data_IF_829225846223
#
_entry.id   IF_829225846223
#
_cell.length_a   1.000
_cell.length_b   1.000
_cell.length_c   1.000
_cell.angle_alpha   90.00
_cell.angle_beta   90.00
_cell.angle_gamma   90.00
#
_symmetry.space_group_name_H-M   'P 1'
#
loop_
_entity.id
_entity.type
_entity.pdbx_description
1 polymer ?
#
# COMPACT_ATOMS: atom_id res chain seq x y z
N UNK A 1 9.46 7.33 21.05
CA UNK A 1 7.96 7.06 20.14
C UNK A 1 8.33 7.62 19.04
N UNK A 2 8.09 6.07 17.90
CA UNK A 2 7.74 6.76 16.65
C UNK A 2 7.05 8.19 16.22
N UNK A 3 7.70 9.46 15.66
CA UNK A 3 6.71 10.63 15.50
C UNK A 3 6.20 10.02 13.63
N UNK A 4 5.04 9.59 13.76
CA UNK A 4 3.61 9.13 12.93
C UNK A 4 3.56 8.10 12.53
N UNK A 5 2.96 7.32 11.77
CA UNK A 5 2.37 5.87 11.60
C UNK A 5 3.18 5.40 11.34
N UNK A 6 3.87 3.86 11.33
CA UNK A 6 4.91 3.47 10.54
C UNK A 6 4.41 3.46 8.76
N UNK A 7 2.96 3.93 8.11
CA UNK A 7 2.58 4.40 6.74
C UNK A 7 2.97 5.27 6.35
N UNK A 8 3.05 6.42 6.92
CA UNK A 8 3.84 7.59 6.93
C UNK A 8 5.21 7.54 7.23
N UNK A 9 6.11 7.39 7.85
CA UNK A 9 6.85 7.27 7.54
C UNK A 9 7.97 5.90 7.79
N UNK A 10 8.93 6.02 7.22
CA UNK A 10 9.98 4.92 7.64
C UNK A 10 10.59 4.72 9.09
N UNK A 11 10.47 3.23 9.67
CA UNK A 11 10.97 3.26 10.88
C UNK A 11 12.38 3.19 10.59
N UNK A 12 12.99 2.97 9.73
CA UNK A 12 14.87 3.38 9.29
C UNK A 12 15.17 4.38 10.54
N UNK A 13 16.20 3.96 11.25
CA UNK A 13 17.56 5.02 12.02
C UNK A 13 16.10 5.75 12.88
N UNK A 14 15.27 4.79 13.83
CA UNK A 14 14.54 5.49 14.59
C UNK A 14 14.87 5.42 15.75
N UNK A 15 15.35 6.46 16.50
CA UNK A 15 16.32 6.18 18.00
C UNK A 15 15.61 5.93 18.83
N UNK A 16 16.30 4.89 19.94
CA UNK A 16 15.94 3.86 20.49
C UNK A 16 16.56 4.51 22.54
N UNK A 17 15.79 5.15 23.30
CA UNK A 17 16.46 5.64 24.34
C UNK A 17 16.62 4.77 25.41
N UNK A 18 15.69 3.79 25.78
CA UNK A 18 15.63 2.91 26.63
C UNK A 18 16.69 1.69 26.56
N UNK A 19 17.41 1.63 24.95
CA UNK A 19 18.14 0.61 24.92
C UNK A 19 19.64 1.06 25.56
N UNK A 20 19.97 -0.25 26.90
CA UNK A 20 21.55 0.17 27.26
C UNK A 20 22.65 -0.45 26.96
N UNK A 21 22.45 -1.81 26.00
CA UNK A 21 23.63 -2.32 25.00
C UNK A 21 23.49 -3.14 23.70
N UNK A 22 23.97 -3.13 22.83
CA UNK A 22 23.96 -3.84 21.41
C UNK A 22 25.09 -4.48 21.23
N UNK A 23 24.75 -5.46 20.83
CA UNK A 23 25.71 -6.54 19.90
C UNK A 23 26.07 -5.95 18.31
N UNK A 24 27.37 -5.69 18.28
CA UNK A 24 27.88 -4.85 16.91
C UNK A 24 27.58 -6.21 16.22
N UNK A 25 27.01 -6.07 15.05
CA UNK A 25 26.58 -6.56 13.86
C UNK A 25 28.00 -6.80 12.57
N UNK A 26 28.55 -8.10 12.49
CA UNK A 26 29.51 -7.91 11.73
C UNK A 26 29.73 -7.31 10.27
N UNK A 27 28.84 -7.78 9.87
CA UNK A 27 28.42 -7.05 8.40
C UNK A 27 26.56 -6.13 8.46
N UNK A 28 26.81 -5.26 8.36
CA UNK A 28 25.12 -4.20 8.41
C UNK A 28 24.25 -4.29 7.20
N UNK A 29 25.16 -4.83 5.86
CA UNK A 29 24.49 -4.64 5.03
C UNK A 29 23.99 -6.18 4.52
N UNK A 30 25.16 -6.61 4.76
CA UNK A 30 24.46 -8.32 4.65
C UNK A 30 23.31 -8.89 5.27
N UNK A 31 23.82 -8.23 6.41
CA UNK A 31 21.65 -8.06 7.79
C UNK A 31 21.21 -7.86 7.29
N UNK A 32 21.20 -6.51 6.36
CA UNK A 32 19.67 -5.82 6.04
C UNK A 32 19.23 -6.70 4.79
N UNK A 33 20.38 -7.32 3.84
CA UNK A 33 19.77 -8.20 2.30
C UNK A 33 19.10 -8.95 3.10
N UNK A 34 19.82 -10.11 3.96
CA UNK A 34 18.82 -10.97 4.56
C UNK A 34 17.58 -10.79 5.05
N UNK A 35 16.82 -9.72 4.69
CA UNK A 35 15.70 -9.01 5.75
C UNK A 35 15.91 -9.20 7.45
N UNK A 36 17.04 -8.99 7.38
CA UNK A 36 17.13 -8.90 9.42
C UNK A 36 16.59 -7.07 9.84
N UNK A 37 16.13 -6.83 10.82
CA UNK A 37 15.84 -6.10 11.77
C UNK A 37 16.70 -5.84 12.75
N UNK A 38 17.82 -5.33 13.13
CA UNK A 38 18.56 -5.13 14.12
C UNK A 38 18.67 -3.43 14.81
N UNK A 39 19.55 -3.58 16.25
CA UNK A 39 19.75 -2.37 16.47
C UNK A 39 21.31 -1.74 16.36
N UNK A 40 21.72 -0.25 15.78
CA UNK A 40 23.01 -0.15 15.91
C UNK A 40 23.35 0.80 16.46
N UNK A 41 24.92 0.99 17.18
CA UNK A 41 25.26 1.90 18.52
C UNK A 41 26.13 2.40 17.63
N UNK A 42 25.89 3.91 17.14
CA UNK A 42 26.65 4.98 16.32
C UNK A 42 27.50 5.52 17.32
N UNK A 43 27.88 5.17 18.57
CA UNK A 43 28.81 6.04 19.70
C UNK A 43 27.79 6.73 20.53
N UNK A 44 26.61 7.48 19.88
CA UNK A 44 26.33 8.73 19.78
C UNK A 44 24.68 8.19 20.53
N UNK A 45 23.98 7.27 19.47
CA UNK A 45 22.26 7.08 19.85
C UNK A 45 22.19 5.75 19.44
N UNK A 46 21.58 5.08 20.32
CA UNK A 46 21.08 3.70 19.56
C UNK A 46 19.58 4.01 18.52
N UNK A 47 19.60 3.46 17.50
CA UNK A 47 18.81 3.31 16.27
C UNK A 47 18.66 2.11 15.64
N UNK A 48 17.27 1.85 15.35
CA UNK A 48 16.84 0.77 14.18
C UNK A 48 17.58 0.50 12.89
N UNK A 49 18.28 -0.30 12.89
CA UNK A 49 18.91 -0.74 11.36
C UNK A 49 17.98 -0.12 10.49
N UNK A 50 18.49 -0.05 8.83
CA UNK A 50 17.23 -0.07 7.52
C UNK A 50 15.88 -1.03 7.69
N UNK A 51 14.69 -0.12 7.89
CA UNK A 51 13.18 -0.71 8.34
C UNK A 51 13.10 -2.00 7.17
N UNK A 52 13.29 -3.12 7.20
CA UNK A 52 13.34 -4.36 5.75
C UNK A 52 12.20 -5.51 6.66
N UNK A 53 11.65 -5.86 5.66
CA UNK A 53 10.63 -7.11 6.27
C UNK A 53 11.22 -8.31 6.11
N UNK A 54 11.10 -9.62 6.63
CA UNK A 54 12.18 -10.52 6.01
C UNK A 54 11.61 -11.25 4.96
N UNK A 55 10.71 -10.38 4.30
CA UNK A 55 10.69 -10.66 2.50
C UNK A 55 12.02 -10.75 2.07
N UNK A 56 12.99 -11.56 1.49
CA UNK A 56 14.08 -10.83 0.45
C UNK A 56 13.45 -11.43 -0.70
N UNK A 57 13.15 -12.47 -1.25
CA UNK A 57 12.59 -13.39 -2.66
C UNK A 57 11.12 -12.50 -3.15
N UNK A 58 11.40 -11.73 -4.14
CA UNK A 58 10.80 -10.86 -4.64
C UNK A 58 9.98 -11.80 -5.64
N UNK A 59 8.69 -11.68 -6.11
CA UNK A 59 8.40 -12.47 -7.09
C UNK A 59 8.47 -12.04 -8.85
N UNK A 60 8.48 -12.40 -10.07
CA UNK A 60 8.63 -11.04 -10.72
C UNK A 60 7.64 -10.43 -11.70
N UNK A 61 6.04 -10.09 -10.69
CA UNK A 61 5.35 -9.14 -10.29
C UNK A 61 5.25 -8.81 -9.38
N UNK A 62 5.74 -8.62 -8.60
CA UNK A 62 5.81 -7.83 -7.03
C UNK A 62 6.87 -6.84 -7.78
N UNK A 63 6.73 -5.69 -6.68
CA UNK A 63 7.68 -4.51 -6.49
C UNK A 63 8.65 -4.42 -5.42
N UNK A 64 10.13 -4.35 -5.80
CA UNK A 64 10.90 -4.54 -4.78
C UNK A 64 10.41 -3.69 -3.09
N UNK A 65 10.09 -2.44 -3.36
CA UNK A 65 9.19 -1.80 -1.95
C UNK A 65 8.44 -2.90 -0.98
N UNK A 66 8.35 -4.01 -1.39
CA UNK A 66 7.63 -4.75 -0.57
C UNK A 66 8.57 -5.26 0.68
N UNK A 67 9.88 -5.25 0.34
CA UNK A 67 10.81 -5.26 1.07
C UNK A 67 10.68 -4.35 2.43
N UNK A 68 10.15 -3.41 2.25
CA UNK A 68 10.10 -2.17 3.44
C UNK A 68 8.74 -2.39 4.11
N UNK A 69 9.46 -2.35 5.52
CA UNK A 69 7.85 -2.28 6.60
C UNK A 69 7.09 -1.08 6.22
N UNK A 70 7.67 0.07 6.00
CA UNK A 70 6.36 0.95 5.59
C UNK A 70 5.91 0.45 4.17
N UNK A 71 5.88 0.12 3.61
CA UNK A 71 5.26 -0.29 2.40
C UNK A 71 3.96 -1.33 2.47
N UNK A 72 4.73 -2.53 3.10
CA UNK A 72 3.54 -3.36 3.98
C UNK A 72 2.58 -2.71 4.91
N UNK A 73 2.98 -1.66 5.73
CA UNK A 73 2.39 -1.02 6.99
C UNK A 73 0.99 -0.52 5.91
N UNK A 74 1.69 0.28 5.12
CA UNK A 74 0.72 1.27 4.16
C UNK A 74 -0.20 -0.05 3.61
N UNK A 75 -0.12 -0.75 3.12
CA UNK A 75 -1.24 -1.68 2.48
C UNK A 75 -2.30 -2.29 3.55
N UNK A 76 -1.13 -2.52 4.60
CA UNK A 76 -2.32 -3.23 5.67
C UNK A 76 -2.95 -2.18 6.23
N UNK A 77 -2.69 -1.00 6.13
CA UNK A 77 -3.71 0.09 6.29
C UNK A 77 -4.59 0.06 5.85
N UNK A 78 -4.27 0.40 4.35
CA UNK A 78 -5.79 0.46 3.30
C UNK A 78 -6.53 -0.63 3.37
N UNK A 79 -6.11 -1.84 3.37
CA UNK A 79 -7.18 -2.98 3.70
C UNK A 79 -7.91 -3.12 4.64
N UNK A 80 -7.23 -2.56 5.57
CA UNK A 80 -7.56 -3.21 7.29
C UNK A 80 -9.13 -1.59 7.16
N UNK A 81 -8.77 -0.23 6.98
CA UNK A 81 -9.82 0.40 6.83
C UNK A 81 -10.90 0.16 5.77
N UNK A 82 -10.57 -0.16 4.32
CA UNK A 82 -11.36 -0.23 3.40
C UNK A 82 -12.52 -1.73 3.54
N UNK A 83 -12.00 -3.00 4.66
CA UNK A 83 -12.57 -4.07 4.92
C UNK A 83 -13.14 -3.48 5.49
N UNK A 84 -12.77 -2.70 6.93
CA UNK A 84 -13.98 -1.94 8.36
C UNK A 84 -14.80 -1.32 7.93
N UNK A 85 -14.90 -0.12 7.00
CA UNK A 85 -15.86 0.49 6.83
C UNK A 85 -16.99 -0.53 5.89
N UNK A 86 -16.12 -1.17 4.62
CA UNK A 86 -17.76 -2.20 3.95
C UNK A 86 -18.22 -3.14 5.39
N UNK A 87 -18.08 -3.68 5.98
CA UNK A 87 -18.51 -4.79 7.12
C UNK A 87 -19.06 -3.55 8.32
N UNK A 88 -18.40 -2.15 8.47
CA UNK A 88 -19.38 -1.68 9.40
C UNK A 88 -20.89 -1.00 8.47
N UNK A 89 -20.52 -0.92 7.81
CA UNK A 89 -21.91 0.46 6.51
C UNK A 89 -22.66 -0.52 5.71
N UNK A 90 -22.13 -0.98 4.83
CA UNK A 90 -22.69 -1.75 3.96
C UNK A 90 -23.21 -3.35 3.68
N UNK A 91 -22.39 -3.70 5.02
CA UNK A 91 -22.33 -5.30 5.09
C UNK A 91 -23.88 -5.85 5.12
N UNK A 92 -24.63 -6.50 4.42
CA UNK A 92 -25.83 -6.96 4.98
C UNK A 92 -26.77 -5.61 5.03
N UNK A 93 -26.72 -4.17 4.90
CA UNK A 93 -27.63 -3.04 5.32
C UNK A 93 -27.79 -3.02 3.65
N UNK A 94 -27.02 -2.60 2.45
CA UNK A 94 -27.36 -2.04 1.41
C UNK A 94 -27.55 -2.99 0.24
N UNK A 95 -28.72 -2.64 -0.53
CA UNK A 95 -28.92 -3.83 -1.69
C UNK A 95 -27.81 -3.50 -2.48
N UNK A 96 -27.53 -4.66 -3.59
CA UNK A 96 -26.50 -4.63 -4.05
C UNK A 96 -27.06 -4.00 -5.79
N UNK A 97 -27.25 -2.65 -5.81
CA UNK A 97 -27.60 -2.28 -6.69
C UNK A 97 -26.62 -1.56 -7.63
N UNK A 98 -26.16 -0.75 -8.48
CA UNK A 98 -25.50 0.01 -9.33
C UNK A 98 -25.17 1.08 -8.72
N UNK A 99 -26.38 2.26 -7.89
CA UNK A 99 -26.54 3.36 -7.04
C UNK A 99 -25.24 3.00 -5.73
N UNK A 100 -26.02 1.93 -5.23
CA UNK A 100 -25.19 1.63 -3.74
C UNK A 100 -23.76 1.31 -3.97
N UNK A 101 -23.64 0.51 -4.86
CA UNK A 101 -22.26 0.64 -5.45
C UNK A 101 -21.09 1.48 -5.86
N UNK A 102 -21.92 2.81 -6.47
CA UNK A 102 -21.59 3.78 -6.59
C UNK A 102 -21.56 4.72 -5.40
N UNK A 103 -22.08 4.78 -4.43
CA UNK A 103 -22.01 5.05 -3.10
C UNK A 103 -20.99 4.77 -2.24
N UNK A 104 -20.48 3.29 -2.74
CA UNK A 104 -19.52 2.71 -1.27
C UNK A 104 -18.05 2.98 -2.28
N UNK A 105 -17.96 3.30 -3.76
CA UNK A 105 -16.99 3.24 -4.46
C UNK A 105 -16.37 5.05 -4.05
N UNK A 106 -17.82 5.79 -4.00
CA UNK A 106 -17.32 7.35 -3.33
C UNK A 106 -16.55 7.12 -1.88
N UNK A 107 -16.91 6.86 -1.21
CA UNK A 107 -16.68 6.46 0.46
C UNK A 107 -15.49 5.99 0.73
N UNK A 108 -14.79 5.04 -0.65
CA UNK A 108 -13.66 4.67 -0.61
C UNK A 108 -12.47 5.13 -1.46
N UNK A 109 -13.01 6.13 -2.45
CA UNK A 109 -12.17 7.56 -3.14
C UNK A 109 -12.21 8.22 -2.20
N UNK A 110 -13.11 8.61 -1.11
CA UNK A 110 -12.55 9.99 -0.12
C UNK A 110 -11.72 9.62 0.89
N UNK A 111 -12.52 8.26 1.29
CA UNK A 111 -10.38 8.19 2.39
C UNK A 111 -9.44 7.61 1.43
N UNK A 112 -9.32 7.05 0.27
CA UNK A 112 -7.89 7.28 -0.36
C UNK A 112 -7.42 8.76 -0.68
N UNK A 113 -8.27 9.53 -0.82
CA UNK A 113 -8.18 10.97 -1.11
C UNK A 113 -7.15 11.72 0.08
N UNK A 114 -7.68 11.07 1.13
CA UNK A 114 -7.34 11.63 2.91
C UNK A 114 -5.80 10.57 3.17
N UNK A 115 -5.55 9.74 2.27
CA UNK A 115 -4.35 9.15 2.42
C UNK A 115 -3.03 9.78 1.62
N UNK A 116 -3.92 10.58 0.66
CA UNK A 116 -2.70 11.15 -0.61
C UNK A 116 -3.04 12.38 0.49
N UNK A 117 -3.52 13.18 0.85
CA UNK A 117 -3.77 14.42 1.65
C UNK A 117 -2.50 14.07 3.15
N UNK A 118 -2.32 12.77 3.52
CA UNK A 118 -1.67 12.73 4.78
C UNK A 118 -0.08 12.30 3.94
N UNK A 119 0.03 11.99 2.88
CA UNK A 119 0.96 11.43 2.36
C UNK A 119 1.82 10.35 2.64
N UNK A 120 0.63 9.18 2.69
CA UNK A 120 0.75 8.00 2.20
C UNK A 120 0.79 7.29 1.55
N UNK A 121 -0.29 8.28 -0.15
CA UNK A 121 -0.30 7.91 -1.10
C UNK A 121 0.23 9.17 -2.13
N UNK A 122 0.55 8.73 -3.39
CA UNK A 122 1.27 9.88 -4.50
C UNK A 122 -0.35 10.80 -4.63
N UNK A 123 -0.49 11.51 -4.49
CA UNK A 123 -1.31 12.93 -4.68
C UNK A 123 -1.76 12.74 -6.61
N UNK A 124 -3.31 12.36 -6.48
CA UNK A 124 -3.81 11.87 -7.88
C UNK A 124 -3.51 10.67 -8.25
N UNK A 125 -2.79 9.39 -7.74
CA UNK A 125 -2.46 8.30 -8.17
C UNK A 125 -3.14 7.17 -7.18
N UNK A 126 -4.39 7.62 -6.58
CA UNK A 126 -5.35 6.89 -5.81
C UNK A 126 -6.30 6.64 -6.94
N UNK A 127 -7.35 5.69 -6.72
CA UNK A 127 -8.75 5.64 -6.53
C UNK A 127 -9.69 4.23 -6.88
N UNK A 128 -10.85 4.03 -6.46
CA UNK A 128 -11.55 2.86 -6.42
C UNK A 128 -12.59 3.05 -7.80
N UNK A 129 -12.50 1.94 -8.29
CA UNK A 129 -12.94 1.48 -9.27
C UNK A 129 -14.38 0.38 -8.83
N UNK A 130 -15.47 -0.16 -9.88
CA UNK A 130 -15.99 -1.65 -9.98
C UNK A 130 -14.84 -2.76 -10.78
N UNK A 131 -14.43 -3.38 -10.50
CA UNK A 131 -13.78 -4.50 -11.22
C UNK A 131 -14.50 -5.55 -12.02
N UNK A 132 -14.68 -4.75 -13.90
CA UNK A 132 -15.32 -4.99 -14.55
C UNK A 132 -14.78 -6.92 -14.91
N UNK A 133 -13.75 -6.98 -15.17
CA UNK A 133 -12.59 -8.20 -15.16
C UNK A 133 -13.56 -9.47 -14.20
N UNK A 134 -13.15 -9.02 -12.87
CA UNK A 134 -13.76 -10.15 -11.52
C UNK A 134 -15.16 -10.25 -11.86
N UNK A 135 -15.52 -8.99 -12.01
CA UNK A 135 -17.30 -8.96 -12.19
C UNK A 135 -17.68 -10.24 -13.74
N UNK A 136 -17.36 -10.08 -14.53
CA UNK A 136 -17.20 -10.88 -15.75
C UNK A 136 -16.78 -12.31 -15.47
N UNK A 137 -15.61 -12.35 -15.04
CA UNK A 137 -15.36 -13.80 -14.61
C UNK A 137 -15.92 -14.37 -14.00
N UNK A 138 -16.97 -14.29 -12.62
CA UNK A 138 -18.03 -14.43 -11.67
C UNK A 138 -19.43 -14.73 -12.78
N UNK A 139 -19.57 -13.48 -13.33
CA UNK A 139 -21.27 -14.04 -13.89
C UNK A 139 -21.10 -15.42 -15.39
N UNK A 140 -19.62 -15.20 -15.98
CA UNK A 140 -19.70 -16.48 -16.91
C UNK A 140 -19.35 -17.75 -16.41
N UNK A 141 -18.67 -17.84 -14.89
CA UNK A 141 -18.80 -18.92 -14.02
C UNK A 141 -20.33 -19.25 -13.29
N UNK A 142 -20.94 -18.36 -13.19
CA UNK A 142 -22.15 -18.35 -12.60
C UNK A 142 -23.43 -19.06 -13.77
N UNK A 143 -22.85 -18.38 -14.62
CA UNK A 143 -23.57 -19.16 -15.89
C UNK A 143 -23.59 -20.51 -16.23
N UNK A 144 -22.60 -21.25 -15.60
CA UNK A 144 -22.26 -22.79 -15.64
C UNK A 144 -22.49 -23.48 -16.92
N UNK A 145 -23.47 -24.27 -17.53
CA UNK A 145 -23.30 -25.34 -18.68
C UNK A 145 -24.40 -23.87 -19.68
N UNK A 146 -24.89 -22.72 -19.10
CA UNK A 146 -25.72 -22.08 -20.31
C UNK A 146 -24.42 -21.28 -21.38
N UNK A 147 -23.86 -21.75 -22.68
CA UNK A 147 -23.16 -21.22 -23.26
C UNK A 147 -23.91 -20.27 -24.54
N UNK A 148 -25.50 -19.74 -24.21
CA UNK A 148 -25.69 -18.36 -24.35
C UNK A 148 -25.17 -17.23 -23.62
N UNK A 149 -25.88 -17.47 -22.39
CA UNK A 149 -25.59 -16.31 -21.43
C UNK A 149 -24.19 -16.22 -21.27
N UNK A 150 -23.11 -16.92 -21.15
CA UNK A 150 -21.78 -17.14 -20.98
C UNK A 150 -21.25 -16.21 -22.15
N UNK A 151 -22.11 -16.13 -23.12
CA UNK A 151 -21.49 -15.47 -24.89
C UNK A 151 -21.98 -14.30 -24.90
N UNK A 152 -23.48 -13.76 -24.19
CA UNK A 152 -23.68 -12.71 -23.66
C UNK A 152 -23.08 -12.06 -22.93
N UNK A 153 -22.57 -12.52 -21.68
CA UNK A 153 -21.79 -11.33 -20.67
C UNK A 153 -20.28 -10.83 -21.35
N UNK A 154 -19.91 -12.06 -22.09
CA UNK A 154 -18.48 -11.87 -22.70
C UNK A 154 -18.56 -10.73 -23.59
N UNK A 155 -19.76 -10.34 -24.55
CA UNK A 155 -19.66 -9.28 -25.74
C UNK A 155 -20.37 -8.27 -24.98
N UNK A 156 -20.85 -8.08 -23.68
CA UNK A 156 -20.73 -6.60 -22.88
C UNK A 156 -19.68 -6.01 -22.67
N UNK A 157 -19.75 -4.73 -22.92
CA UNK A 157 -18.73 -3.62 -22.53
C UNK A 157 -18.42 -3.68 -20.52
N UNK A 158 -16.92 -3.10 -20.80
CA UNK A 158 -17.12 -3.01 -18.85
C UNK A 158 -17.95 -2.09 -18.05
N UNK A 159 -18.49 -0.99 -18.98
CA UNK A 159 -19.86 -0.27 -18.32
C UNK A 159 -20.86 -1.27 -18.51
N UNK A 160 -21.28 -2.36 -19.09
CA UNK A 160 -22.54 -3.14 -18.65
C UNK A 160 -22.42 -3.96 -18.25
N UNK A 161 -21.08 -4.49 -17.96
CA UNK A 161 -21.20 -5.61 -17.00
C UNK A 161 -20.71 -5.25 -15.44
N UNK A 162 -20.60 -4.03 -15.39
CA UNK A 162 -20.53 -3.67 -13.90
C UNK A 162 -21.48 -3.50 -13.22
N UNK A 163 -22.72 -3.19 -13.97
CA UNK A 163 -24.46 -3.48 -13.46
C UNK A 163 -25.19 -4.53 -14.05
N UNK A 164 -24.62 -5.14 -14.33
CA UNK A 164 -25.52 -6.85 -14.07
C UNK A 164 -25.43 -6.98 -12.55
N UNK A 165 -26.76 -8.19 -12.38
CA UNK A 165 -27.09 -8.69 -11.05
C UNK A 165 -26.10 -9.91 -10.78
N UNK A 166 -24.77 -9.44 -9.97
CA UNK A 166 -24.04 -9.93 -9.33
C UNK A 166 -24.67 -11.07 -8.35
N UNK A 167 -25.54 -10.85 -7.42
CA UNK A 167 -26.75 -11.35 -6.33
C UNK A 167 -25.80 -10.75 -4.93
N UNK A 168 -25.46 -11.67 -4.27
CA UNK A 168 -25.09 -10.33 -2.84
C UNK A 168 -22.96 -10.29 -2.96
N UNK A 169 -22.57 -10.58 -4.45
CA UNK A 169 -21.02 -10.18 -4.22
C UNK A 169 -21.33 -9.11 -5.35
N UNK A 170 -19.89 -8.05 -4.71
CA UNK A 170 -19.67 -6.65 -4.99
C UNK A 170 -17.76 -7.00 -5.27
N UNK A 171 -17.63 -6.75 -6.54
CA UNK A 171 -15.96 -6.69 -6.65
C UNK A 171 -15.80 -5.34 -7.13
N UNK A 172 -14.54 -4.77 -6.22
CA UNK A 172 -13.81 -3.60 -5.92
C UNK A 172 -12.76 -3.55 -6.34
N UNK A 173 -11.98 -2.79 -7.07
CA UNK A 173 -10.58 -2.85 -7.71
C UNK A 173 -10.02 -1.60 -6.76
N UNK A 174 -9.22 -1.20 -5.48
CA UNK A 174 -8.47 -0.13 -5.09
C UNK A 174 -6.86 -0.37 -5.84
N UNK A 175 -6.26 1.41 -6.29
CA UNK A 175 -5.31 1.29 -6.88
C UNK A 175 -4.49 2.53 -6.25
N UNK A 176 -3.39 2.80 -6.40
CA UNK A 176 -2.33 3.89 -5.92
C UNK A 176 -1.55 4.02 -5.98
N UNK A 177 -0.20 4.62 -5.76
CA UNK A 177 1.17 4.57 -5.43
C UNK A 177 1.38 5.03 -4.13
N UNK A 178 2.26 4.15 -3.34
CA UNK A 178 2.29 4.61 -2.08
C UNK A 178 3.93 5.42 -2.02
N UNK A 179 3.17 6.25 -0.93
CA UNK A 179 5.25 7.25 -1.28
C UNK A 179 6.28 6.45 -0.55
N UNK A 180 7.14 6.39 -0.96
CA UNK A 180 8.74 5.90 0.18
C UNK A 180 8.95 7.15 0.83
N UNK A 181 9.61 6.65 2.12
CA UNK A 181 10.82 7.44 2.90
C UNK A 181 11.80 8.08 2.16
N UNK A 182 12.26 9.24 2.76
CA UNK A 182 13.72 9.92 2.43
C UNK A 182 14.52 8.69 3.16
N UNK A 183 15.49 8.27 2.65
CA UNK A 183 16.02 6.94 3.39
C UNK A 183 17.75 6.86 3.13
N UNK A 184 18.01 7.77 1.44
CA UNK A 184 19.08 7.84 1.00
C UNK A 184 19.64 9.35 0.64
N UNK A 185 20.59 9.68 1.43
CA UNK A 185 21.15 11.18 1.01
C UNK A 185 22.41 10.99 0.15
N UNK A 186 22.79 12.06 -0.95
CA UNK A 186 23.82 12.29 -1.53
C UNK A 186 24.23 14.12 -1.18
N UNK A 187 24.74 14.21 -0.14
CA UNK A 187 25.24 15.81 0.11
C UNK A 187 26.04 16.33 -0.16
N UNK A 188 26.48 17.14 -1.37
CA UNK A 188 27.66 18.28 -2.09
C UNK A 188 27.88 19.69 -1.28
N UNK A 189 28.59 19.82 -0.80
CA UNK A 189 28.96 21.17 -0.25
C UNK A 189 29.90 21.54 -1.26
N UNK A 190 29.82 23.11 -2.41
CA UNK A 190 30.41 23.49 -3.15
C UNK A 190 31.03 24.88 -2.09
N UNK A 191 32.38 24.98 -1.93
CA UNK A 191 33.02 26.13 -1.70
C UNK A 191 33.21 27.16 -2.85
N UNK A 192 32.35 28.54 -2.75
CA UNK A 192 32.94 29.26 -3.63
C UNK A 192 34.76 29.96 -3.71
N UNK A 193 35.13 29.76 -5.05
CA UNK A 193 36.73 30.53 -4.90
C UNK A 193 36.35 31.97 -4.19
N UNK A 194 35.52 32.82 -4.49
CA UNK A 194 35.08 34.10 -3.62
C UNK A 194 35.50 34.46 -2.00
N UNK A 195 35.20 33.42 -1.34
CA UNK A 195 35.62 33.32 0.37
C UNK A 195 36.72 33.25 0.11
N UNK A 196 37.87 33.02 -0.67
CA UNK A 196 39.06 32.64 0.06
C UNK A 196 40.35 33.55 -0.28
N UNK A 197 39.64 34.82 -0.62
CA UNK A 197 40.01 35.87 -0.99
C UNK A 197 40.09 37.07 -0.10
N UNK A 198 39.86 36.86 0.67
CA UNK A 198 39.98 37.93 2.07
C UNK A 198 41.10 38.38 2.97
#
# INVERSE_FOLDING_TARGET
MLAGTPAQCSATYAQLSEVTGVTATENPDAAVDAGKLFIIDDGRVRKLSRAVTSKVTIGDTEPEALKKIKMTAAIDLIRYYAVSSVEDDYFGKCANTYDDKCVLLLALQDYLKSLEDSKVLESGSSGAVLDADATRKYLITAAGDDATEAERIKKLSDNEVIKENTGSKVFLKLYGNIMDAMEDFAIVFEVSPSVIAA
#
